data_IF_850968744099
#
_entry.id   IF_850968744099
#
_cell.length_a   1.000
_cell.length_b   1.000
_cell.length_c   1.000
_cell.angle_alpha   90.00
_cell.angle_beta   90.00
_cell.angle_gamma   90.00
#
_symmetry.space_group_name_H-M   'P 1'
#
loop_
_entity.id
_entity.type
_entity.pdbx_description
1 polymer ?
#
# COMPACT_ATOMS: atom_id res chain seq x y z
N UNK A 1 -22.98 -10.30 7.43
CA UNK A 1 -23.98 -9.99 5.41
C UNK A 1 -22.60 -10.23 4.45
N UNK A 2 -23.34 -10.73 3.33
CA UNK A 2 -22.46 -11.01 2.34
C UNK A 2 -23.10 -8.97 1.58
N UNK A 3 -21.99 -8.80 1.01
CA UNK A 3 -22.11 -7.29 0.05
C UNK A 3 -22.31 -7.98 -1.09
N UNK A 4 -23.81 -7.98 -1.82
CA UNK A 4 -23.65 -8.00 -3.36
C UNK A 4 -22.43 -7.21 -4.28
N UNK A 5 -21.90 -7.93 -5.41
CA UNK A 5 -20.97 -7.42 -6.37
C UNK A 5 -20.79 -5.75 -6.76
N UNK A 6 -22.45 -5.65 -6.62
CA UNK A 6 -23.05 -4.25 -7.25
C UNK A 6 -22.87 -3.31 -6.02
N UNK A 7 -23.68 -3.49 -4.97
CA UNK A 7 -22.45 -2.41 -3.79
C UNK A 7 -21.38 -2.43 -3.33
N UNK A 8 -20.58 -3.43 -4.01
CA UNK A 8 -19.24 -3.11 -3.50
C UNK A 8 -18.36 -2.17 -4.95
N UNK A 9 -19.00 -2.22 -6.26
CA UNK A 9 -18.83 -1.51 -7.01
C UNK A 9 -19.42 -0.33 -6.79
N UNK A 10 -20.28 0.12 -6.18
CA UNK A 10 -20.94 1.13 -5.76
C UNK A 10 -20.40 2.15 -4.38
N UNK A 11 -19.68 1.12 -3.54
CA UNK A 11 -18.82 1.52 -2.60
C UNK A 11 -17.41 2.13 -3.10
N UNK A 12 -17.02 1.34 -3.86
CA UNK A 12 -15.73 1.45 -5.20
C UNK A 12 -15.96 2.98 -5.72
N UNK A 13 -16.54 3.12 -5.80
CA UNK A 13 -16.89 4.42 -6.82
C UNK A 13 -16.86 5.26 -6.01
N UNK A 14 -17.42 5.00 -5.18
CA UNK A 14 -17.91 6.20 -4.10
C UNK A 14 -16.52 6.73 -3.49
N UNK A 15 -15.28 5.93 -2.72
CA UNK A 15 -14.54 6.21 -2.55
C UNK A 15 -13.18 7.06 -3.70
N UNK A 16 -13.65 6.64 -5.07
CA UNK A 16 -12.62 7.04 -6.15
C UNK A 16 -13.05 8.18 -6.66
N UNK A 17 -14.11 8.31 -5.84
CA UNK A 17 -14.67 9.88 -6.58
C UNK A 17 -13.55 11.27 -5.86
N UNK A 18 -12.82 10.91 -4.40
CA UNK A 18 -12.02 11.51 -4.55
C UNK A 18 -11.16 11.26 -3.90
N UNK A 19 -9.90 12.25 -4.28
CA UNK A 19 -8.09 11.59 -3.78
C UNK A 19 -7.87 11.27 -2.23
N UNK A 20 -8.41 11.67 -1.28
CA UNK A 20 -8.11 11.13 -0.08
C UNK A 20 -9.18 9.72 -0.08
N UNK A 21 -10.08 9.73 -0.78
CA UNK A 21 -11.25 8.27 -0.56
C UNK A 21 -10.04 7.36 -1.57
N UNK A 22 -9.49 7.92 -2.51
CA UNK A 22 -8.85 7.08 -3.45
C UNK A 22 -7.57 6.00 -2.52
N UNK A 23 -6.40 7.67 -1.98
CA UNK A 23 -5.54 7.16 -1.21
C UNK A 23 -5.76 6.17 0.08
N UNK A 24 -6.94 6.36 0.37
CA UNK A 24 -7.64 5.64 1.89
C UNK A 24 -7.68 4.49 1.71
N UNK A 25 -9.05 3.41 0.20
CA UNK A 25 -9.30 2.40 -0.35
C UNK A 25 -7.81 1.83 -0.97
N UNK A 26 -6.99 1.93 -1.44
CA UNK A 26 -5.94 1.94 -2.15
C UNK A 26 -4.86 1.39 -0.82
N UNK A 27 -4.54 2.44 0.39
CA UNK A 27 -3.65 1.59 1.45
C UNK A 27 -4.51 0.18 2.23
N UNK A 28 -6.09 0.64 2.42
CA UNK A 28 -6.94 -0.79 3.10
C UNK A 28 -6.85 -2.64 1.91
N UNK A 29 -6.70 -2.17 0.70
CA UNK A 29 -6.58 -2.78 -0.32
C UNK A 29 -5.10 -3.77 -0.16
N UNK A 30 -4.08 -2.52 -0.11
CA UNK A 30 -2.83 -3.21 0.16
C UNK A 30 -2.35 -4.11 1.48
N UNK A 31 -3.50 -3.20 2.18
CA UNK A 31 -3.16 -4.28 4.31
C UNK A 31 -3.54 -4.84 3.88
N UNK A 32 -5.29 -5.61 3.32
CA UNK A 32 -5.46 -6.66 3.24
C UNK A 32 -5.14 -8.00 3.03
N UNK A 33 -4.55 -7.33 1.28
CA UNK A 33 -3.52 -8.49 0.73
C UNK A 33 -2.56 -8.92 1.21
N UNK A 34 -1.65 -8.02 1.65
CA UNK A 34 -0.17 -7.98 2.61
C UNK A 34 -0.72 -9.04 3.81
N UNK A 35 -1.93 -8.90 4.56
CA UNK A 35 -2.71 -9.94 5.56
C UNK A 35 -3.20 -11.16 5.11
N UNK A 36 -3.73 -11.08 3.93
CA UNK A 36 -3.73 -12.64 3.25
C UNK A 36 -2.32 -13.42 3.30
N UNK A 37 -1.76 -12.81 2.24
CA UNK A 37 -0.42 -13.34 2.00
C UNK A 37 0.66 -14.02 3.28
N UNK A 38 0.21 -13.19 4.35
CA UNK A 38 0.75 -13.45 5.73
C UNK A 38 0.10 -14.78 6.16
N UNK A 39 -0.92 -14.42 6.17
CA UNK A 39 -2.19 -15.92 6.82
C UNK A 39 -1.64 -17.15 6.45
N UNK A 40 -1.50 -16.98 5.00
CA UNK A 40 -1.04 -17.89 3.66
C UNK A 40 0.16 -18.57 4.68
N UNK A 41 1.22 -17.61 4.37
CA UNK A 41 2.87 -17.96 4.98
C UNK A 41 2.75 -18.98 6.45
N UNK A 42 1.89 -17.91 7.09
CA UNK A 42 1.74 -18.47 8.34
C UNK A 42 1.06 -20.05 8.29
N UNK A 43 -0.32 -20.41 7.93
CA UNK A 43 -0.78 -21.64 7.92
C UNK A 43 0.36 -22.84 6.84
N UNK A 44 1.31 -22.52 6.01
CA UNK A 44 2.12 -23.30 5.08
C UNK A 44 3.19 -23.52 5.93
N UNK A 45 3.76 -22.70 7.20
CA UNK A 45 4.68 -22.67 7.81
C UNK A 45 4.51 -22.59 9.23
N UNK A 46 4.27 -23.85 9.57
CA UNK A 46 3.37 -24.17 10.99
C UNK A 46 4.15 -23.87 12.24
N UNK A 47 5.57 -24.30 12.31
CA UNK A 47 6.13 -23.60 12.96
C UNK A 47 6.94 -21.47 12.60
N UNK A 48 6.93 -21.17 11.99
CA UNK A 48 7.23 -19.74 11.92
C UNK A 48 6.40 -18.88 12.36
N UNK A 49 6.61 -18.47 13.41
CA UNK A 49 6.26 -17.00 14.11
C UNK A 49 6.34 -15.68 13.56
N UNK A 50 5.10 -14.65 13.33
CA UNK A 50 5.37 -13.76 12.25
C UNK A 50 4.99 -12.54 13.68
N UNK A 51 6.23 -11.70 13.61
CA UNK A 51 6.82 -10.43 14.22
C UNK A 51 5.82 -9.44 14.21
N UNK A 52 4.36 -9.53 14.27
CA UNK A 52 3.51 -8.92 14.09
C UNK A 52 3.65 -7.90 12.55
N UNK A 53 2.53 -6.54 13.07
CA UNK A 53 2.82 -5.72 11.30
C UNK A 53 3.69 -4.45 11.66
N UNK A 54 4.73 -4.26 10.74
CA UNK A 54 5.28 -2.70 10.84
C UNK A 54 4.74 -1.55 10.10
N UNK A 55 4.00 -0.82 10.74
CA UNK A 55 3.72 0.47 10.22
C UNK A 55 4.82 1.47 8.94
N UNK A 56 4.38 1.53 7.87
CA UNK A 56 5.20 1.89 6.59
C UNK A 56 4.44 3.43 6.05
N UNK A 57 4.87 4.29 5.39
CA UNK A 57 4.33 5.47 4.57
C UNK A 57 5.40 4.42 3.27
N UNK A 58 4.78 4.75 2.14
CA UNK A 58 4.59 3.91 0.87
C UNK A 58 4.66 5.64 -0.21
N UNK A 59 5.37 6.25 -0.65
CA UNK A 59 5.28 7.37 -1.43
C UNK A 59 5.26 6.90 -2.57
N UNK A 60 4.12 7.07 -3.98
CA UNK A 60 4.39 6.40 -5.38
C UNK A 60 3.44 7.81 -6.31
N UNK A 61 3.60 8.39 -7.02
CA UNK A 61 2.97 9.33 -8.10
C UNK A 61 2.66 10.25 -6.96
N UNK A 62 3.30 10.64 -6.28
CA UNK A 62 2.54 11.85 -5.55
C UNK A 62 1.80 11.69 -4.63
N UNK A 63 1.22 10.22 -3.89
CA UNK A 63 0.34 10.14 -2.95
C UNK A 63 1.28 9.30 -1.59
N UNK A 64 0.99 9.31 -0.99
CA UNK A 64 1.31 8.60 0.28
C UNK A 64 0.49 8.15 0.39
N UNK A 65 0.81 6.36 0.86
CA UNK A 65 -0.35 5.27 1.15
C UNK A 65 0.28 5.06 2.52
N UNK A 66 -0.46 4.16 3.59
CA UNK A 66 -0.08 4.20 4.89
C UNK A 66 -0.26 2.25 4.91
N UNK A 67 0.80 1.84 4.64
CA UNK A 67 1.37 0.51 4.58
C UNK A 67 1.22 0.01 6.40
N UNK A 68 0.91 -1.68 6.14
CA UNK A 68 1.44 -2.18 7.51
C UNK A 68 2.10 -3.57 6.77
N UNK A 69 3.28 -3.48 6.85
CA UNK A 69 4.06 -4.67 6.18
C UNK A 69 4.48 -5.79 7.27
N UNK A 70 3.81 -7.17 7.20
CA UNK A 70 4.17 -8.48 8.04
C UNK A 70 5.59 -8.19 7.78
N UNK A 71 6.36 -9.05 9.00
CA UNK A 71 7.49 -9.61 9.61
C UNK A 71 7.16 -10.95 9.78
N UNK A 72 8.45 -11.87 9.86
CA UNK A 72 9.03 -12.98 9.66
C UNK A 72 9.78 -12.68 11.19
N UNK A 73 9.70 -13.64 12.17
CA UNK A 73 11.14 -13.84 12.72
C UNK A 73 12.31 -14.46 12.34
N UNK A 74 11.95 -15.69 11.22
CA UNK A 74 12.86 -15.66 10.63
C UNK A 74 14.01 -14.63 9.53
N UNK A 75 12.99 -13.95 8.73
CA UNK A 75 13.08 -13.03 8.18
C UNK A 75 13.23 -13.39 6.81
N UNK A 76 12.14 -15.07 6.84
CA UNK A 76 12.29 -15.57 5.58
C UNK A 76 11.05 -15.24 4.64
N UNK A 77 10.44 -14.28 4.87
CA UNK A 77 8.98 -14.02 4.57
C UNK A 77 9.13 -12.64 2.98
N UNK A 78 8.93 -13.25 2.06
CA UNK A 78 9.15 -12.29 1.31
C UNK A 78 7.65 -12.41 0.31
N UNK A 79 6.80 -11.12 0.94
CA UNK A 79 5.68 -10.89 0.45
C UNK A 79 5.80 -10.77 -1.28
N UNK A 80 5.09 -11.41 -2.20
CA UNK A 80 5.24 -10.92 -3.94
C UNK A 80 4.69 -9.83 -3.65
N UNK A 81 3.71 -9.14 -2.88
CA UNK A 81 3.47 -7.79 -2.98
C UNK A 81 4.23 -6.90 -2.29
N UNK A 82 4.94 -6.96 -1.34
CA UNK A 82 6.51 -6.25 -0.99
C UNK A 82 7.75 -6.00 -2.48
N UNK A 83 7.54 -7.22 -2.95
CA UNK A 83 8.62 -7.51 -3.87
C UNK A 83 7.94 -7.07 -5.48
N UNK A 84 6.49 -6.56 -5.78
CA UNK A 84 5.95 -5.72 -6.54
C UNK A 84 6.47 -4.42 -6.64
N UNK A 85 6.06 -4.04 -5.11
CA UNK A 85 6.55 -2.06 -4.93
C UNK A 85 7.72 -1.95 -5.19
N UNK A 86 8.67 -3.32 -4.54
CA UNK A 86 10.18 -3.10 -4.59
C UNK A 86 10.94 -2.66 -5.78
N UNK A 87 10.20 -3.62 -6.74
CA UNK A 87 10.91 -3.64 -8.33
C UNK A 87 10.05 -2.45 -9.21
N UNK A 88 9.05 -1.67 -8.88
CA UNK A 88 8.46 -0.84 -9.38
C UNK A 88 9.33 0.65 -8.90
N UNK A 89 9.60 0.38 -7.68
CA UNK A 89 10.78 1.71 -6.47
C UNK A 89 12.14 1.96 -7.64
N UNK A 90 12.33 0.30 -7.51
CA UNK A 90 14.06 -0.16 -8.65
C UNK A 90 13.25 0.52 -9.71
N UNK A 91 12.69 0.23 -10.46
CA UNK A 91 12.66 0.83 -11.63
C UNK A 91 12.49 2.22 -12.43
N UNK A 92 11.78 2.80 -10.97
CA UNK A 92 11.42 4.22 -10.54
C UNK A 92 13.29 4.94 -9.96
N UNK A 93 14.26 4.21 -9.68
CA UNK A 93 15.59 4.38 -9.60
C UNK A 93 16.19 4.66 -10.57
N UNK A 94 15.78 3.78 -11.30
CA UNK A 94 16.89 3.44 -12.55
C UNK A 94 16.10 4.80 -13.89
N UNK A 95 14.81 4.62 -13.59
CA UNK A 95 14.51 5.94 -14.84
C UNK A 95 13.96 7.09 -13.50
N UNK A 96 14.83 8.27 -12.87
CA UNK A 96 14.60 9.08 -12.07
C UNK A 96 13.84 10.21 -13.12
N UNK A 97 12.72 9.81 -13.49
CA UNK A 97 11.76 10.99 -14.01
C UNK A 97 11.83 11.94 -13.36
N UNK A 98 12.42 13.29 -13.69
CA UNK A 98 12.20 14.94 -13.45
C UNK A 98 11.15 15.43 -12.17
N UNK A 99 10.19 14.39 -12.22
CA UNK A 99 8.36 14.89 -11.72
C UNK A 99 9.43 15.17 -10.29
N UNK A 100 10.18 15.86 -9.63
CA UNK A 100 9.80 16.36 -8.52
C UNK A 100 8.53 16.48 -7.85
N UNK A 101 7.49 16.39 -6.92
CA UNK A 101 6.26 16.41 -6.68
C UNK A 101 6.86 17.69 -5.34
N UNK A 102 7.74 18.62 -5.79
CA UNK A 102 8.00 20.05 -4.89
C UNK A 102 7.30 21.74 -5.43
N UNK A 103 6.62 20.87 -6.52
CA UNK A 103 6.16 21.95 -6.78
C UNK A 103 4.58 22.15 -6.39
N UNK A 104 3.72 21.62 -5.70
CA UNK A 104 2.48 21.46 -5.19
C UNK A 104 2.05 21.92 -3.75
N UNK A 105 3.46 21.66 -3.09
CA UNK A 105 3.04 22.06 -1.43
C UNK A 105 3.88 23.83 -1.76
N UNK A 106 4.02 23.98 -2.68
CA UNK A 106 5.36 25.76 -3.17
C UNK A 106 3.79 26.76 -2.98
N UNK A 107 2.69 26.05 -3.89
CA UNK A 107 1.84 27.09 -4.16
C UNK A 107 0.70 27.51 -3.33
N UNK A 108 0.97 27.11 -1.77
CA UNK A 108 -0.54 27.53 -1.26
C UNK A 108 -0.12 28.17 0.17
N UNK A 109 1.15 28.64 0.13
CA UNK A 109 2.45 29.19 1.04
C UNK A 109 2.92 30.87 0.78
N UNK A 110 2.41 31.10 -0.15
CA UNK A 110 2.28 32.65 -0.75
C UNK A 110 1.13 33.61 -1.29
N UNK A 111 0.22 33.14 0.08
CA UNK A 111 -1.17 33.83 0.48
C UNK A 111 -1.60 33.63 1.82
N UNK A 112 -0.46 34.42 2.46
CA UNK A 112 -0.58 35.13 4.03
C UNK A 112 0.09 35.87 4.25
#
# INVERSE_FOLDING_TARGET
MELTQSQISEIISNYTSSSKGFITLQSLIMNSLMGHERDLFVKANEHKQCNGLRSRRWYSHGFEFSLRIPRSRSGNFYLVFSGLIRSESKEHARFPTYFTPKVLLRADRRKL
#
